data_IF_319376817956
#
_entry.id   IF_319376817956
#
_cell.length_a   1.000
_cell.length_b   1.000
_cell.length_c   1.000
_cell.angle_alpha   90.00
_cell.angle_beta   90.00
_cell.angle_gamma   90.00
#
_symmetry.space_group_name_H-M   'P 1'
#
loop_
_entity.id
_entity.type
_entity.pdbx_description
1 polymer ?
#
# COMPACT_ATOMS: atom_id res chain seq x y z
N UNK A 1 -3.50 43.37 -39.11
CA UNK A 1 -4.01 41.65 -39.71
C UNK A 1 -2.95 40.44 -39.17
N UNK A 2 -1.75 40.95 -39.38
CA UNK A 2 -0.73 39.72 -38.79
C UNK A 2 -0.87 39.39 -37.59
N UNK A 3 -1.28 40.08 -36.74
CA UNK A 3 -1.56 39.31 -35.76
C UNK A 3 -2.86 38.27 -35.30
N UNK A 4 -3.85 38.35 -36.13
CA UNK A 4 -4.88 37.08 -35.97
C UNK A 4 -4.65 36.24 -37.07
N UNK A 5 -3.34 36.13 -38.00
CA UNK A 5 -2.94 35.30 -38.23
C UNK A 5 -2.10 34.17 -37.60
N UNK A 6 -1.46 34.88 -36.64
CA UNK A 6 -0.14 33.99 -35.75
C UNK A 6 -1.82 33.44 -34.91
N UNK A 7 -2.94 33.92 -34.29
CA UNK A 7 -3.67 33.10 -33.49
C UNK A 7 -4.49 31.82 -33.93
N UNK A 8 -4.74 32.14 -35.84
CA UNK A 8 -4.88 30.99 -36.24
C UNK A 8 -4.21 29.67 -36.56
N UNK A 9 -2.92 29.77 -36.18
CA UNK A 9 -1.77 29.10 -36.31
C UNK A 9 -1.97 28.36 -35.35
N UNK A 10 -1.87 28.66 -34.13
CA UNK A 10 -1.47 28.56 -32.61
C UNK A 10 -2.32 27.63 -32.70
N UNK A 11 -3.86 28.17 -33.17
CA UNK A 11 -5.67 27.39 -32.58
C UNK A 11 -5.22 25.90 -33.79
N UNK A 12 -4.54 25.89 -34.69
CA UNK A 12 -4.30 25.10 -35.11
C UNK A 12 -3.17 23.96 -35.34
N UNK A 13 -2.23 24.55 -34.08
CA UNK A 13 -0.91 23.71 -33.34
C UNK A 13 -1.61 22.83 -32.16
N UNK A 14 -2.57 23.34 -32.06
CA UNK A 14 -3.53 22.38 -30.81
C UNK A 14 -4.72 21.92 -30.84
N UNK A 15 -4.69 21.85 -32.18
CA UNK A 15 -5.90 20.95 -32.89
C UNK A 15 -5.57 19.52 -33.44
N UNK A 16 -3.96 19.52 -33.58
CA UNK A 16 -3.29 18.29 -33.65
C UNK A 16 -2.94 17.73 -32.58
N UNK A 17 -3.84 17.26 -31.85
CA UNK A 17 -3.84 16.26 -30.99
C UNK A 17 -3.41 15.23 -31.67
N UNK A 18 -2.21 13.98 -31.41
CA UNK A 18 -1.79 13.02 -31.68
C UNK A 18 -2.56 12.04 -31.37
N UNK A 19 -4.15 11.94 -32.01
CA UNK A 19 -4.73 10.35 -31.52
C UNK A 19 -3.90 8.96 -31.69
N UNK A 20 -3.18 8.68 -30.99
CA UNK A 20 -2.47 7.65 -31.10
C UNK A 20 -3.18 6.57 -31.20
N UNK A 21 -4.13 6.40 -32.24
CA UNK A 21 -4.49 5.08 -32.38
C UNK A 21 -4.13 3.61 -31.90
N UNK A 22 -3.99 2.90 -31.48
CA UNK A 22 -2.99 1.90 -30.97
C UNK A 22 -3.43 0.88 -31.93
N UNK A 23 -2.47 -0.10 -32.56
CA UNK A 23 -2.50 -1.14 -33.37
C UNK A 23 -3.44 -1.83 -32.83
N UNK A 24 -4.90 -2.34 -33.71
CA UNK A 24 -6.04 -3.42 -33.20
C UNK A 24 -5.15 -4.93 -33.18
N UNK A 25 -4.70 -5.96 -32.42
CA UNK A 25 -4.52 -6.85 -32.22
C UNK A 25 -5.57 -7.97 -32.55
N UNK A 26 -5.45 -8.06 -34.36
CA UNK A 26 -6.55 -8.89 -34.92
C UNK A 26 -6.15 -10.17 -34.77
N UNK A 27 -7.27 -11.19 -33.91
CA UNK A 27 -6.26 -12.90 -34.03
C UNK A 27 -6.47 -13.55 -35.32
N UNK A 28 -5.44 -14.46 -35.77
CA UNK A 28 -5.63 -15.08 -36.80
C UNK A 28 -6.83 -15.69 -36.94
N UNK A 29 -7.28 -14.97 -37.99
CA UNK A 29 -8.56 -15.75 -38.30
C UNK A 29 -8.32 -16.83 -39.51
N UNK A 30 -9.03 -17.96 -39.39
CA UNK A 30 -9.05 -18.99 -40.37
C UNK A 30 -10.94 -19.14 -41.18
N UNK A 31 -11.26 -19.02 -42.58
CA UNK A 31 -11.61 -19.16 -42.42
C UNK A 31 -13.17 -18.09 -43.56
N UNK A 32 -14.00 -17.71 -44.21
CA UNK A 32 -14.95 -16.75 -44.57
C UNK A 32 -15.50 -15.65 -42.66
N UNK A 33 -14.75 -14.45 -43.13
CA UNK A 33 -15.79 -13.67 -41.73
C UNK A 33 -14.91 -12.37 -41.53
N UNK A 34 -14.97 -11.24 -40.83
CA UNK A 34 -14.39 -10.47 -40.64
C UNK A 34 -13.43 -10.77 -39.35
N UNK A 35 -12.03 -10.15 -39.29
CA UNK A 35 -11.50 -10.49 -38.14
C UNK A 35 -12.63 -9.89 -36.63
N UNK A 36 -12.30 -10.52 -35.72
CA UNK A 36 -12.93 -9.83 -34.34
C UNK A 36 -11.81 -9.13 -33.65
N UNK A 37 -11.97 -7.77 -33.42
CA UNK A 37 -10.89 -7.03 -32.20
C UNK A 37 -11.35 -7.46 -30.96
N UNK A 38 -10.23 -8.33 -30.70
CA UNK A 38 -11.23 -9.09 -28.87
C UNK A 38 -10.47 -7.83 -28.13
N UNK A 39 -9.26 -7.04 -28.47
CA UNK A 39 -9.17 -6.02 -26.62
C UNK A 39 -8.05 -4.58 -27.44
N UNK A 40 -7.93 -3.89 -27.01
CA UNK A 40 -7.09 -2.96 -27.48
C UNK A 40 -6.32 -2.59 -26.37
N UNK A 41 -4.90 -2.63 -26.70
CA UNK A 41 -3.82 -2.55 -25.63
C UNK A 41 -2.88 -1.08 -25.52
N UNK A 42 -2.76 -0.62 -24.66
CA UNK A 42 -1.89 0.68 -24.90
C UNK A 42 -0.79 0.49 -24.88
N UNK A 43 -0.25 1.47 -25.87
CA UNK A 43 1.10 0.74 -26.21
C UNK A 43 2.39 1.71 -26.35
N UNK A 44 3.75 1.87 -25.59
CA UNK A 44 4.67 2.96 -25.46
C UNK A 44 5.67 3.04 -26.91
N UNK A 45 6.02 4.04 -27.31
CA UNK A 45 7.45 4.33 -27.97
C UNK A 45 8.56 4.26 -27.17
N UNK A 46 9.37 2.89 -27.17
CA UNK A 46 11.12 3.79 -27.07
C UNK A 46 12.07 4.77 -27.62
N UNK A 47 12.87 5.49 -27.17
CA UNK A 47 14.22 6.46 -27.60
C UNK A 47 14.33 5.37 -28.93
N UNK A 48 14.38 4.25 -29.12
CA UNK A 48 14.83 3.71 -30.06
C UNK A 48 13.85 4.03 -31.70
N UNK A 49 12.38 4.18 -31.14
CA UNK A 49 11.35 4.74 -32.09
C UNK A 49 10.53 3.08 -32.20
N UNK A 50 11.11 2.05 -31.37
CA UNK A 50 10.45 0.90 -31.58
C UNK A 50 9.09 1.45 -30.65
N UNK A 51 7.32 0.27 -31.19
CA UNK A 51 6.40 0.80 -30.27
C UNK A 51 6.27 -0.96 -29.94
N UNK A 52 6.38 -0.75 -28.64
CA UNK A 52 6.07 -1.90 -27.51
C UNK A 52 4.47 -1.75 -26.96
N UNK A 53 3.30 -2.77 -27.26
CA UNK A 53 2.27 -3.16 -26.28
C UNK A 53 2.86 -3.42 -24.51
N UNK A 54 2.39 -2.82 -24.05
CA UNK A 54 1.91 -3.49 -22.55
C UNK A 54 0.55 -3.81 -22.58
N UNK A 55 0.52 -5.25 -21.76
CA UNK A 55 -0.46 -5.69 -20.61
C UNK A 55 -0.57 -5.66 -19.49
N UNK A 56 -1.64 -5.46 -18.79
CA UNK A 56 -1.34 -5.62 -17.14
C UNK A 56 -1.38 -7.26 -17.09
N UNK A 57 0.03 -7.91 -16.19
CA UNK A 57 -0.76 -9.33 -16.25
C UNK A 57 -1.73 -9.64 -14.99
N UNK A 58 -2.90 -9.86 -15.07
CA UNK A 58 -3.90 -10.31 -13.95
C UNK A 58 -3.15 -10.75 -13.35
N UNK A 59 -2.77 -10.96 -11.93
CA UNK A 59 -2.35 -11.79 -10.63
C UNK A 59 -3.57 -13.03 -10.85
N UNK A 60 -2.80 -14.11 -10.49
CA UNK A 60 -3.65 -15.05 -10.45
C UNK A 60 -3.26 -15.70 -9.33
N UNK A 61 -4.31 -15.95 -8.03
CA UNK A 61 -4.24 -16.23 -7.08
C UNK A 61 -4.19 -17.59 -6.69
N UNK A 62 -3.88 -18.37 -6.27
CA UNK A 62 -3.60 -20.01 -5.90
C UNK A 62 -3.30 -19.81 -4.18
N UNK A 63 -4.65 -20.46 -4.25
CA UNK A 63 -5.36 -20.91 -2.48
C UNK A 63 -5.11 -22.13 -2.27
N UNK A 64 -4.26 -22.80 -1.54
CA UNK A 64 -4.02 -24.06 -0.73
C UNK A 64 -5.66 -24.55 0.25
N UNK A 65 -6.07 -25.21 -0.12
CA UNK A 65 -6.95 -26.12 0.94
C UNK A 65 -6.07 -26.48 2.19
N UNK A 66 -6.06 -25.59 3.51
CA UNK A 66 -5.63 -25.40 4.53
C UNK A 66 -6.21 -27.37 5.35
N UNK A 67 -5.00 -28.07 5.71
CA UNK A 67 -5.25 -29.25 6.29
C UNK A 67 -5.05 -28.88 8.11
N UNK A 68 -5.56 -29.28 8.49
CA UNK A 68 -4.85 -28.98 9.89
C UNK A 68 -4.70 -30.93 10.46
N UNK A 69 -3.46 -30.34 11.02
CA UNK A 69 -2.78 -31.67 11.92
C UNK A 69 -3.42 -32.22 13.51
N UNK A 70 -4.46 -30.89 13.67
CA UNK A 70 -5.04 -31.44 15.43
C UNK A 70 -5.67 -30.16 15.29
N UNK A 71 -7.21 -30.28 16.30
CA UNK A 71 -7.61 -29.29 16.64
C UNK A 71 -7.28 -28.08 17.20
N UNK A 72 -6.25 -27.96 18.17
CA UNK A 72 -4.98 -27.04 18.80
C UNK A 72 -4.66 -26.22 18.19
N UNK A 73 -4.22 -26.99 16.81
CA UNK A 73 -3.37 -26.28 16.03
C UNK A 73 -4.49 -24.95 15.24
N UNK A 74 -5.67 -25.69 15.07
CA UNK A 74 -6.53 -25.06 14.13
C UNK A 74 -7.18 -23.94 15.35
N UNK A 75 -7.30 -24.14 16.45
CA UNK A 75 -7.75 -23.18 17.34
C UNK A 75 -6.90 -22.19 17.89
N UNK A 76 -5.48 -22.33 17.42
CA UNK A 76 -4.44 -21.18 17.65
C UNK A 76 -4.34 -20.78 16.39
N UNK A 77 -4.67 -21.06 15.39
CA UNK A 77 -4.71 -20.07 13.94
C UNK A 77 -6.16 -19.03 14.14
N UNK A 78 -7.36 -19.31 14.59
CA UNK A 78 -8.09 -18.66 14.92
C UNK A 78 -7.76 -17.60 15.79
N UNK A 79 -7.39 -17.78 16.75
CA UNK A 79 -6.66 -16.92 18.13
C UNK A 79 -6.13 -16.29 17.23
N UNK A 80 -5.21 -16.24 16.77
CA UNK A 80 -4.15 -15.56 15.98
C UNK A 80 -4.79 -14.33 14.70
N UNK A 81 -5.74 -15.73 13.85
CA UNK A 81 -7.14 -14.34 12.86
C UNK A 81 -7.26 -13.24 13.73
N UNK A 82 -7.97 -13.64 15.26
CA UNK A 82 -8.97 -12.74 15.56
C UNK A 82 -8.01 -11.65 15.67
N UNK A 83 -7.12 -11.60 16.41
CA UNK A 83 -6.05 -10.86 16.91
C UNK A 83 -5.25 -9.98 15.91
N UNK A 84 -4.82 -10.32 14.78
CA UNK A 84 -4.13 -9.94 14.21
C UNK A 84 -5.62 -9.09 13.08
N UNK A 85 -6.95 -9.33 13.04
CA UNK A 85 -8.02 -8.68 12.52
C UNK A 85 -8.64 -7.49 13.67
N UNK A 86 -7.98 -7.78 14.86
CA UNK A 86 -8.51 -6.73 15.74
C UNK A 86 -8.05 -5.42 15.59
N UNK A 87 -6.31 -5.40 14.95
CA UNK A 87 -5.59 -4.62 15.51
C UNK A 87 -5.29 -3.83 13.81
N UNK A 88 -5.33 -4.57 12.77
CA UNK A 88 -5.05 -4.20 11.26
C UNK A 88 -5.69 -3.09 10.96
N UNK A 89 -7.09 -2.67 11.44
CA UNK A 89 -7.17 -1.07 11.20
C UNK A 89 -6.38 0.00 11.25
N UNK A 90 -5.45 -0.35 12.64
CA UNK A 90 -5.01 1.13 13.32
C UNK A 90 -3.69 0.86 12.50
N UNK A 91 -2.86 -0.34 12.27
CA UNK A 91 -1.93 -0.56 11.11
C UNK A 91 -1.73 0.34 10.22
N UNK A 92 -2.92 -0.05 9.34
CA UNK A 92 -3.47 0.73 8.22
C UNK A 92 -3.56 2.43 8.70
N UNK A 93 -4.57 2.83 9.65
CA UNK A 93 -4.02 3.78 10.06
C UNK A 93 -3.13 4.70 10.00
N UNK A 94 -2.27 4.00 10.59
CA UNK A 94 -0.77 4.33 10.60
C UNK A 94 0.62 4.71 8.94
N UNK A 95 -0.01 3.47 8.48
CA UNK A 95 0.29 3.46 7.06
C UNK A 95 0.30 4.66 6.39
N UNK A 96 -1.29 4.84 6.24
CA UNK A 96 -1.51 5.99 5.78
C UNK A 96 -1.27 7.78 6.06
N UNK A 97 -0.78 7.74 7.44
CA UNK A 97 -0.28 8.95 8.22
C UNK A 97 0.40 9.20 7.58
N UNK A 98 1.53 7.60 7.47
CA UNK A 98 3.01 7.94 7.15
C UNK A 98 2.99 8.62 5.52
N UNK A 99 2.51 7.62 4.84
CA UNK A 99 1.77 8.29 2.93
C UNK A 99 1.93 9.25 3.21
N UNK A 100 1.03 10.10 4.23
CA UNK A 100 0.52 11.44 3.74
C UNK A 100 1.55 12.14 4.33
N UNK A 101 2.64 11.99 5.58
CA UNK A 101 3.73 12.50 5.81
C UNK A 101 5.01 12.59 4.76
N UNK A 102 5.21 11.61 4.01
CA UNK A 102 6.08 11.56 2.86
C UNK A 102 6.08 11.63 1.76
N UNK A 103 4.69 12.15 1.32
CA UNK A 103 4.34 13.35 0.09
C UNK A 103 3.94 15.15 0.28
N UNK A 104 4.34 15.23 1.89
CA UNK A 104 3.99 16.48 2.46
C UNK A 104 5.46 17.22 3.17
N UNK A 105 6.18 15.83 2.99
CA UNK A 105 8.17 16.01 3.57
C UNK A 105 8.35 16.54 1.85
N UNK A 106 8.21 15.82 0.88
CA UNK A 106 8.64 16.05 -0.63
C UNK A 106 8.05 17.37 -0.96
N UNK A 107 7.70 17.78 -0.80
CA UNK A 107 7.11 19.24 -0.85
C UNK A 107 7.53 20.15 0.15
N UNK A 108 8.57 20.18 0.92
CA UNK A 108 8.62 20.87 1.65
C UNK A 108 10.17 20.88 1.83
N UNK A 109 10.91 22.23 1.50
CA UNK A 109 11.84 22.70 1.71
C UNK A 109 13.23 23.36 3.06
N UNK A 110 12.37 23.22 4.23
CA UNK A 110 12.77 23.57 5.79
C UNK A 110 12.76 22.42 5.99
N UNK A 111 14.28 22.48 7.10
CA UNK A 111 14.35 21.23 7.80
C UNK A 111 13.25 21.37 9.02
N UNK A 112 12.85 22.78 9.80
CA UNK A 112 12.13 23.62 11.00
C UNK A 112 10.80 22.78 10.54
N UNK A 113 10.34 23.02 9.33
CA UNK A 113 8.85 22.42 9.24
C UNK A 113 8.93 21.53 8.93
N UNK A 114 9.95 20.33 8.36
CA UNK A 114 9.91 18.98 8.33
C UNK A 114 9.89 18.39 9.88
N UNK A 115 11.03 18.42 10.87
CA UNK A 115 10.61 18.63 11.62
C UNK A 115 9.37 18.60 12.94
N UNK A 116 8.60 19.83 12.83
CA UNK A 116 7.11 20.24 12.80
C UNK A 116 6.14 19.17 12.26
N UNK A 117 6.40 18.41 10.62
CA UNK A 117 5.46 17.92 10.53
C UNK A 117 5.65 16.18 10.85
N UNK A 118 6.27 15.99 10.83
CA UNK A 118 7.74 14.45 11.66
C UNK A 118 6.66 14.60 13.08
N UNK A 119 7.00 15.90 13.87
CA UNK A 119 6.12 15.81 15.17
C UNK A 119 4.57 15.73 15.30
N UNK A 120 4.12 16.55 14.22
CA UNK A 120 2.50 16.62 14.52
C UNK A 120 2.22 14.94 13.87
N UNK A 121 2.63 14.17 13.04
CA UNK A 121 2.40 13.28 12.44
C UNK A 121 2.91 11.67 14.10
N UNK A 122 3.71 11.55 14.62
CA UNK A 122 4.15 11.90 15.88
C UNK A 122 3.10 11.55 16.90
N UNK A 123 2.83 12.39 16.98
CA UNK A 123 2.00 12.83 18.34
C UNK A 123 0.03 12.13 17.79
N UNK A 124 -0.29 12.48 16.54
CA UNK A 124 -1.52 11.64 16.10
C UNK A 124 -1.28 10.48 16.35
N UNK A 125 -0.87 9.99 15.60
CA UNK A 125 -0.42 8.73 16.10
C UNK A 125 -0.30 7.94 17.32
N UNK A 126 0.66 8.69 17.95
CA UNK A 126 0.91 8.49 19.64
C UNK A 126 -1.10 8.46 20.14
N UNK A 127 -1.61 9.72 19.73
CA UNK A 127 -3.02 9.99 20.85
C UNK A 127 -4.04 8.61 20.15
N UNK A 128 -3.51 8.56 18.69
CA UNK A 128 -4.20 7.35 18.64
C UNK A 128 -4.39 6.08 18.72
N UNK A 129 -3.31 5.68 18.89
CA UNK A 129 -3.06 4.54 19.42
C UNK A 129 -3.43 4.42 20.44
N UNK A 130 -2.75 5.26 21.33
CA UNK A 130 -2.62 5.09 23.18
C UNK A 130 -4.30 4.74 23.74
N UNK A 131 -5.79 5.47 23.33
CA UNK A 131 -6.92 5.40 23.64
C UNK A 131 -7.08 3.75 23.41
N UNK A 132 -6.48 3.38 22.11
CA UNK A 132 -6.91 2.39 21.81
C UNK A 132 -6.05 0.73 22.61
N UNK A 133 -5.01 1.04 22.01
CA UNK A 133 -3.87 0.19 22.75
C UNK A 133 -4.37 -0.33 24.49
N UNK A 134 -4.55 0.58 25.47
CA UNK A 134 -5.09 0.46 26.77
C UNK A 134 -6.53 -0.90 26.52
N UNK A 135 -6.95 -1.08 25.52
CA UNK A 135 -8.11 -2.24 25.35
C UNK A 135 -7.51 -3.43 24.63
N UNK A 136 -6.41 -3.68 24.23
CA UNK A 136 -5.71 -4.74 23.65
C UNK A 136 -5.14 -5.67 24.64
N UNK A 137 -5.01 -6.76 24.42
CA UNK A 137 -4.52 -7.88 25.09
C UNK A 137 -2.94 -7.99 25.07
N UNK A 138 -1.92 -8.45 25.33
CA UNK A 138 -0.11 -8.73 25.10
C UNK A 138 -0.38 -9.03 24.01
N UNK A 139 -0.88 -10.11 22.96
CA UNK A 139 -0.52 -10.97 22.03
C UNK A 139 -1.04 -9.71 21.22
N UNK A 140 -2.30 -9.02 21.20
CA UNK A 140 -2.69 -7.92 19.90
C UNK A 140 -1.59 -7.05 20.55
N UNK A 141 -1.24 -6.52 21.28
CA UNK A 141 -0.09 -5.06 21.13
C UNK A 141 1.37 -5.61 20.83
N UNK A 142 1.65 -6.72 20.68
CA UNK A 142 2.31 -7.43 20.05
C UNK A 142 2.59 -7.38 18.61
N UNK A 143 1.22 -8.55 17.79
CA UNK A 143 0.86 -7.93 16.70
C UNK A 143 0.93 -6.93 16.01
N UNK A 144 0.28 -5.49 17.31
CA UNK A 144 0.14 -4.23 16.32
C UNK A 144 1.29 -3.73 15.72
N UNK A 145 2.25 -3.85 17.14
CA UNK A 145 3.58 -3.36 16.95
C UNK A 145 4.61 -4.03 15.98
N UNK A 146 4.46 -5.33 15.31
CA UNK A 146 4.93 -6.12 14.24
C UNK A 146 4.00 -5.29 13.02
N UNK A 147 3.20 -5.48 12.93
CA UNK A 147 2.26 -4.71 11.93
C UNK A 147 2.52 -3.54 11.68
N UNK A 148 3.00 -2.53 12.12
CA UNK A 148 3.39 -1.14 12.26
C UNK A 148 4.67 -0.94 11.75
N UNK A 149 5.44 -1.68 12.44
CA UNK A 149 6.76 -1.87 11.78
C UNK A 149 6.83 -2.75 10.16
N UNK A 150 5.85 -3.48 9.75
CA UNK A 150 6.02 -3.82 8.44
C UNK A 150 5.29 -2.85 7.32
N UNK A 151 4.18 -2.44 8.01
CA UNK A 151 3.75 -1.24 6.97
C UNK A 151 4.87 0.28 6.59
N UNK A 152 5.33 0.21 8.04
CA UNK A 152 6.12 1.77 7.96
C UNK A 152 7.98 1.14 7.07
N UNK A 153 8.02 -0.35 6.58
CA UNK A 153 9.23 -0.77 6.48
C UNK A 153 9.54 -0.21 4.90
N UNK A 154 8.22 0.29 4.23
CA UNK A 154 8.12 0.48 3.05
C UNK A 154 8.13 2.27 2.79
N UNK A 155 8.26 2.80 4.06
CA UNK A 155 8.93 4.35 3.84
C UNK A 155 10.17 4.86 3.60
N UNK A 156 11.00 5.81 3.45
CA UNK A 156 12.00 6.69 3.21
C UNK A 156 13.01 6.42 4.31
N UNK A 157 14.02 5.82 4.17
CA UNK A 157 14.77 5.72 5.48
C UNK A 157 15.02 6.16 6.41
N UNK A 158 15.57 7.67 6.01
CA UNK A 158 15.73 9.03 6.77
C UNK A 158 14.13 9.14 7.70
N UNK A 159 12.91 9.12 7.16
CA UNK A 159 11.61 9.16 7.72
C UNK A 159 11.19 8.26 8.61
N UNK A 160 11.62 7.15 8.60
CA UNK A 160 11.65 5.63 9.20
C UNK A 160 12.65 5.57 10.32
N UNK A 161 14.06 6.69 10.75
CA UNK A 161 14.57 6.20 11.53
C UNK A 161 14.42 6.72 12.84
N UNK A 162 13.61 8.41 12.38
CA UNK A 162 13.47 9.40 12.90
C UNK A 162 12.09 8.71 13.96
N UNK A 163 11.33 8.12 13.38
CA UNK A 163 9.76 7.98 13.40
C UNK A 163 9.97 6.62 14.48
N UNK A 164 10.12 5.79 13.59
CA UNK A 164 10.44 4.40 14.40
C UNK A 164 10.88 4.46 15.47
N UNK A 165 12.36 5.21 16.04
CA UNK A 165 12.58 5.23 17.17
C UNK A 165 11.59 6.31 17.83
N UNK A 166 11.03 7.14 17.99
CA UNK A 166 10.05 7.65 18.46
C UNK A 166 8.72 7.09 19.18
N UNK A 167 7.62 6.76 17.57
CA UNK A 167 6.40 6.16 17.94
C UNK A 167 6.93 4.76 18.61
N UNK A 168 7.66 3.84 17.88
CA UNK A 168 7.85 2.34 18.23
C UNK A 168 7.75 2.07 19.62
N UNK A 169 8.74 3.28 20.11
CA UNK A 169 10.03 3.55 21.53
C UNK A 169 8.77 3.42 22.69
N UNK A 170 7.46 4.82 22.04
CA UNK A 170 6.57 4.85 22.53
C UNK A 170 5.33 4.01 22.80
N UNK A 171 5.14 3.25 22.30
CA UNK A 171 3.96 1.79 22.35
C UNK A 171 4.92 1.37 22.54
N UNK A 172 5.87 0.56 22.59
CA UNK A 172 6.83 -0.11 23.64
C UNK A 172 6.83 0.18 24.91
N UNK A 173 6.88 1.89 24.92
CA UNK A 173 6.80 2.02 26.17
C UNK A 173 5.55 1.65 26.87
N UNK A 174 4.28 2.54 26.53
CA UNK A 174 3.11 2.30 26.33
C UNK A 174 2.45 0.75 27.00
N UNK A 175 2.84 -0.29 26.00
CA UNK A 175 2.91 -1.31 26.37
C UNK A 175 3.84 -1.91 27.47
N UNK A 176 4.65 -1.71 27.73
CA UNK A 176 5.56 -2.52 28.63
C UNK A 176 5.64 -1.79 29.76
N UNK A 177 5.06 -0.42 30.24
CA UNK A 177 3.89 -0.34 31.26
C UNK A 177 3.05 -1.46 31.48
N UNK A 178 2.37 -1.69 30.83
CA UNK A 178 0.88 -2.31 31.06
C UNK A 178 0.91 -4.14 31.07
N UNK A 179 1.92 -4.42 30.16
CA UNK A 179 2.37 -5.81 29.58
C UNK A 179 3.81 -6.19 29.91
N UNK A 180 4.84 -5.48 30.93
CA UNK A 180 6.33 -6.09 31.19
C UNK A 180 7.40 -5.96 30.19
N UNK A 181 8.80 -6.80 30.30
CA UNK A 181 9.61 -5.89 29.50
C UNK A 181 9.58 -7.35 28.15
N UNK A 182 8.83 -8.38 28.25
CA UNK A 182 9.40 -8.71 26.83
C UNK A 182 7.95 -8.86 25.75
N UNK A 183 8.42 -7.44 25.07
CA UNK A 183 7.40 -6.71 24.21
C UNK A 183 8.12 -6.77 23.02
N UNK A 184 9.56 -6.63 22.70
CA UNK A 184 10.48 -6.59 21.66
C UNK A 184 10.47 -7.39 21.18
N UNK A 185 9.58 -7.38 20.11
CA UNK A 185 9.67 -8.31 18.49
C UNK A 185 9.46 -7.36 17.62
N UNK A 186 10.16 -7.70 16.79
CA UNK A 186 9.99 -7.40 15.23
C UNK A 186 9.13 -8.20 14.15
N UNK A 187 9.00 -7.21 13.46
CA UNK A 187 8.15 -8.21 12.56
C UNK A 187 9.41 -9.17 11.43
N UNK A 188 9.31 -10.37 11.22
CA UNK A 188 9.96 -11.30 10.38
C UNK A 188 9.27 -12.06 9.49
N UNK A 189 9.28 -11.90 8.81
CA UNK A 189 8.36 -12.50 7.24
C UNK A 189 8.23 -14.16 7.28
N UNK A 190 9.14 -14.35 7.52
CA UNK A 190 9.47 -15.72 7.79
C UNK A 190 9.14 -16.63 9.43
N UNK A 191 8.55 -16.08 10.27
CA UNK A 191 8.41 -16.34 11.09
C UNK A 191 6.65 -16.32 11.22
N UNK A 192 6.15 -14.66 10.66
CA UNK A 192 5.20 -14.33 10.67
C UNK A 192 4.52 -14.49 9.43
N UNK A 193 4.84 -15.11 8.44
CA UNK A 193 3.81 -15.57 7.48
C UNK A 193 2.87 -15.83 7.76
N UNK A 194 2.31 -16.79 8.91
CA UNK A 194 0.84 -16.64 8.92
C UNK A 194 -0.06 -15.38 9.49
N UNK A 195 0.41 -14.10 9.54
CA UNK A 195 0.06 -12.88 9.84
C UNK A 195 -0.07 -12.74 8.59
N UNK A 196 1.18 -12.50 7.55
CA UNK A 196 0.67 -12.12 6.34
C UNK A 196 -0.21 -12.57 5.48
N UNK A 197 -0.33 -14.36 5.09
CA UNK A 197 -1.23 -14.68 4.92
C UNK A 197 -2.80 -14.16 5.45
N UNK A 198 -2.69 -14.31 6.39
CA UNK A 198 -4.65 -13.81 7.47
C UNK A 198 -4.75 -12.46 6.58
N UNK A 199 -3.84 -11.14 6.50
CA UNK A 199 -3.43 -10.23 5.85
C UNK A 199 -4.24 -10.31 4.45
N UNK A 200 -3.54 -11.18 3.77
CA UNK A 200 -3.93 -10.92 2.42
C UNK A 200 -5.20 -11.91 2.44
N UNK A 201 -5.14 -12.52 2.42
CA UNK A 201 -6.97 -13.39 2.89
C UNK A 201 -8.05 -11.86 3.01
N UNK A 202 -8.05 -11.37 4.16
CA UNK A 202 -8.50 -10.22 4.10
C UNK A 202 -8.53 -9.14 2.95
N UNK A 203 -7.47 -8.95 2.88
CA UNK A 203 -7.58 -8.00 1.47
C UNK A 203 -8.10 -8.31 0.27
N UNK A 204 -8.12 -9.84 0.26
CA UNK A 204 -8.87 -10.27 -0.75
C UNK A 204 -10.62 -10.61 -1.03
N UNK A 205 -11.22 -10.81 0.27
CA UNK A 205 -12.66 -11.49 0.74
C UNK A 205 -12.79 -9.41 0.70
N UNK A 206 -12.19 -8.34 1.27
CA UNK A 206 -12.66 -7.12 1.30
C UNK A 206 -11.39 -6.45 0.54
N UNK A 207 -11.81 -6.29 -0.51
CA UNK A 207 -10.40 -5.42 -1.75
C UNK A 207 -10.81 -4.35 -0.59
N UNK A 208 -9.58 -3.53 -0.44
CA UNK A 208 -9.46 -2.59 0.09
C UNK A 208 -10.04 -1.35 -1.33
N UNK A 209 -11.35 -1.39 -1.35
CA UNK A 209 -11.90 -0.79 -1.68
C UNK A 209 -11.65 0.73 -1.68
N UNK A 210 -10.84 1.13 -2.04
CA UNK A 210 -10.84 3.18 -2.38
C UNK A 210 -11.50 3.48 -1.05
N UNK A 211 -10.87 3.92 0.16
CA UNK A 211 -11.32 4.52 1.06
C UNK A 211 -11.44 5.97 0.94
N UNK A 212 -11.25 6.28 -0.72
CA UNK A 212 -11.84 7.56 -1.35
C UNK A 212 -13.25 7.41 -2.67
N UNK A 213 -13.54 6.68 -1.98
CA UNK A 213 -15.34 6.97 -2.15
C UNK A 213 -15.68 7.51 -1.10
#
# INVERSE_FOLDING_TARGET
>A
MKKCLYALLLIGYLAFGSDSYGQALTMPHYGAGTPETVDFFTTTKLESGEVIPWFPIEEVVIIANRIWKNEAQRQNYFRLKRNVLRVLPYAIYAQKRYEKLDRDLALTNSKKEERRLIKACEDEIKQKINSEVKNLSISQGKILIKLVERQTGNTSYDLVRDMKGGVTAFVYQGVARVFGHNLKTTFDPKEDFEIENIIREYERVRPINNPYQ
#
